data_IF_730475235637
#
_entry.id   IF_730475235637
#
_cell.length_a   1.000
_cell.length_b   1.000
_cell.length_c   1.000
_cell.angle_alpha   90.00
_cell.angle_beta   90.00
_cell.angle_gamma   90.00
#
_symmetry.space_group_name_H-M   'P 1'
#
loop_
_entity.id
_entity.type
_entity.pdbx_description
1 polymer ?
#
# COMPACT_ATOMS: atom_id res chain seq x y z
N UNK A 1 -6.18 -5.83 12.07
CA UNK A 1 -6.03 -6.12 11.22
C UNK A 1 -7.39 -6.47 10.52
N UNK A 2 -7.98 -6.78 9.67
CA UNK A 2 -9.75 -6.83 8.90
C UNK A 2 -9.22 -7.56 7.95
N UNK A 3 -9.61 -8.93 7.93
CA UNK A 3 -9.65 -10.15 6.87
C UNK A 3 -10.74 -9.37 5.69
N UNK A 4 -10.24 -8.99 4.42
CA UNK A 4 -11.50 -9.13 3.02
C UNK A 4 -10.96 -10.56 2.50
N UNK A 5 -12.24 -10.66 1.91
CA UNK A 5 -12.62 -12.29 1.20
C UNK A 5 -13.07 -12.03 0.32
N UNK A 6 -12.97 -11.19 -1.06
CA UNK A 6 -13.16 -11.37 -1.96
C UNK A 6 -13.32 -9.51 -2.81
N UNK A 7 -13.28 -9.36 -3.61
CA UNK A 7 -12.64 -8.07 -4.63
C UNK A 7 -13.85 -6.64 -4.09
N UNK A 8 -15.23 -7.48 -4.20
CA UNK A 8 -16.34 -6.21 -3.29
C UNK A 8 -16.07 -6.24 -2.06
N UNK A 9 -15.28 -7.04 -1.62
CA UNK A 9 -14.68 -5.80 0.09
C UNK A 9 -13.88 -4.61 -0.41
N UNK A 10 -12.89 -5.01 -1.13
CA UNK A 10 -12.04 -3.90 -1.07
C UNK A 10 -12.67 -2.58 -2.37
N UNK A 11 -13.58 -3.18 -2.93
CA UNK A 11 -14.13 -2.10 -4.10
C UNK A 11 -15.04 -0.82 -3.29
N UNK A 12 -15.68 -1.51 -1.74
CA UNK A 12 -16.19 -0.86 -0.87
C UNK A 12 -15.84 -0.07 -0.57
N UNK A 13 -14.16 -0.40 0.31
CA UNK A 13 -12.78 0.14 0.31
C UNK A 13 -12.98 1.62 -0.46
N UNK A 14 -12.46 1.10 -1.27
CA UNK A 14 -12.19 2.42 -2.65
C UNK A 14 -13.27 3.40 -2.73
N UNK A 15 -14.46 2.86 -2.61
CA UNK A 15 -15.76 3.57 -2.97
C UNK A 15 -16.30 4.27 -1.72
N UNK A 16 -15.48 4.10 -0.48
CA UNK A 16 -15.46 5.05 1.00
C UNK A 16 -14.61 6.33 0.56
N UNK A 17 -13.78 6.27 -0.11
CA UNK A 17 -13.19 7.61 -0.25
C UNK A 17 -13.48 8.42 -0.91
N UNK A 18 -13.49 9.73 -0.06
CA UNK A 18 -13.86 10.72 -0.77
C UNK A 18 -12.90 10.92 -1.72
N UNK A 19 -13.88 11.71 -3.12
CA UNK A 19 -13.23 12.26 -3.83
C UNK A 19 -12.38 13.53 -3.77
N UNK A 20 -12.52 14.43 -2.81
CA UNK A 20 -11.33 15.09 -2.58
C UNK A 20 -9.94 15.09 -2.09
N UNK A 21 -9.92 13.30 -1.50
CA UNK A 21 -8.77 12.99 -1.40
C UNK A 21 -8.07 12.28 -2.63
N UNK A 22 -8.02 12.62 -3.60
CA UNK A 22 -7.35 11.80 -4.64
C UNK A 22 -6.18 12.82 -5.29
N UNK A 23 -5.36 12.22 -5.64
CA UNK A 23 -3.66 12.95 -5.94
C UNK A 23 -3.73 13.32 -7.27
N UNK A 24 -2.51 13.95 -7.93
CA UNK A 24 -2.15 13.99 -9.34
C UNK A 24 -1.45 12.93 -9.61
N UNK A 25 -1.69 12.13 -10.83
CA UNK A 25 -1.38 10.98 -11.22
C UNK A 25 -0.01 10.46 -10.54
N UNK A 26 1.16 11.07 -10.62
CA UNK A 26 2.81 10.82 -10.46
C UNK A 26 2.58 11.05 -9.05
N UNK A 27 2.32 10.58 -8.20
CA UNK A 27 2.46 10.86 -6.82
C UNK A 27 1.67 9.13 -6.51
N UNK A 28 0.71 8.62 -6.76
CA UNK A 28 0.46 7.00 -7.20
C UNK A 28 1.24 6.15 -8.30
N UNK A 29 2.57 6.65 -8.20
CA UNK A 29 3.91 6.18 -9.03
C UNK A 29 5.36 6.36 -8.12
N UNK A 30 5.08 6.72 -6.59
CA UNK A 30 5.86 6.47 -6.16
C UNK A 30 5.90 6.70 -4.70
N UNK A 31 6.55 6.16 -3.85
CA UNK A 31 6.75 5.68 -2.39
C UNK A 31 6.95 7.04 -1.61
N UNK A 32 6.78 7.47 -0.65
CA UNK A 32 7.25 8.13 0.47
C UNK A 32 7.63 7.65 1.66
N UNK A 33 8.66 8.76 2.71
CA UNK A 33 8.53 8.16 4.01
C UNK A 33 7.29 8.79 4.77
N UNK A 34 6.80 8.38 5.92
CA UNK A 34 5.66 8.78 6.71
C UNK A 34 6.45 8.75 7.94
N UNK A 35 5.22 9.38 9.01
CA UNK A 35 5.58 8.91 10.58
C UNK A 35 5.30 8.06 11.18
N UNK A 36 5.83 7.26 12.11
CA UNK A 36 4.90 6.30 12.77
C UNK A 36 4.12 6.22 13.03
N UNK A 37 3.70 7.59 13.88
CA UNK A 37 2.13 7.79 14.31
C UNK A 37 1.49 7.97 12.66
N UNK A 38 1.44 7.97 12.03
CA UNK A 38 0.75 7.91 10.72
C UNK A 38 0.61 6.72 10.51
N UNK A 39 1.87 6.01 9.96
CA UNK A 39 1.43 4.24 9.80
C UNK A 39 0.64 3.80 10.90
N UNK A 40 0.85 3.84 11.98
CA UNK A 40 0.53 3.18 13.12
C UNK A 40 -1.30 3.45 13.32
N UNK A 41 -1.69 4.78 12.82
CA UNK A 41 -3.39 5.20 12.73
C UNK A 41 -3.83 4.87 11.70
N UNK A 42 -3.10 3.74 10.67
CA UNK A 42 -4.02 3.43 9.53
C UNK A 42 -4.97 1.64 9.66
N UNK A 43 -5.62 1.99 9.27
CA UNK A 43 -6.18 0.72 9.89
C UNK A 43 -6.12 -0.60 8.43
N UNK A 44 -5.43 -1.58 8.69
CA UNK A 44 -4.91 -2.57 7.88
C UNK A 44 -5.84 -3.69 7.74
N UNK A 45 -5.61 -3.93 6.03
CA UNK A 45 -6.49 -4.97 5.63
C UNK A 45 -5.88 -5.88 5.11
N UNK A 46 -5.88 -7.53 5.44
CA UNK A 46 -5.50 -8.61 4.29
C UNK A 46 -6.31 -9.27 3.67
N UNK A 47 -6.13 -9.23 2.60
CA UNK A 47 -6.40 -9.65 1.30
C UNK A 47 -6.78 -11.05 1.55
N UNK A 48 -6.94 -11.96 1.93
CA UNK A 48 -7.55 -13.11 2.21
C UNK A 48 -8.32 -13.97 0.80
N UNK A 49 -7.71 -13.41 -0.47
CA UNK A 49 -8.53 -14.61 -1.20
C UNK A 49 -7.54 -14.16 -2.72
N UNK A 50 -7.91 -15.15 -3.93
CA UNK A 50 -7.30 -14.54 -5.22
C UNK A 50 -7.32 -13.42 -5.67
N UNK A 51 -6.58 -12.90 -6.59
CA UNK A 51 -5.78 -13.77 -6.79
C UNK A 51 -4.41 -12.97 -5.79
N UNK A 52 -4.67 -12.37 -4.78
CA UNK A 52 -3.21 -11.93 -3.39
C UNK A 52 -2.55 -13.19 -3.39
N UNK A 53 -3.56 -13.87 -2.81
CA UNK A 53 -2.84 -15.44 -2.12
C UNK A 53 -1.74 -15.83 -2.81
N UNK A 54 -1.84 -15.79 -4.18
CA UNK A 54 -0.62 -16.23 -5.21
C UNK A 54 0.25 -15.30 -4.98
N UNK A 55 0.07 -13.95 -5.00
CA UNK A 55 1.21 -12.81 -5.14
C UNK A 55 1.95 -13.02 -4.09
N UNK A 56 1.02 -12.71 -2.26
CA UNK A 56 1.80 -12.96 -1.37
C UNK A 56 2.69 -14.41 -1.34
N UNK A 57 1.91 -15.67 -1.62
CA UNK A 57 3.00 -16.62 -1.66
C UNK A 57 4.11 -16.49 -3.14
N UNK A 58 3.83 -16.04 -3.99
CA UNK A 58 5.22 -15.23 -4.89
C UNK A 58 6.21 -14.56 -4.13
N UNK A 59 5.46 -13.12 -3.40
CA UNK A 59 6.96 -12.60 -2.78
C UNK A 59 7.29 -12.78 -1.41
N UNK A 60 7.11 -14.45 -0.96
CA UNK A 60 7.79 -14.63 0.09
C UNK A 60 6.77 -13.83 1.26
N UNK A 61 5.64 -13.74 1.05
CA UNK A 61 4.93 -12.43 2.51
C UNK A 61 4.08 -13.70 3.11
N UNK A 62 3.65 -13.26 4.61
CA UNK A 62 2.45 -14.17 4.83
C UNK A 62 0.91 -13.67 4.56
N UNK A 63 0.67 -12.28 4.13
CA UNK A 63 -0.25 -11.95 3.41
C UNK A 63 -0.03 -11.08 2.38
N UNK A 64 -0.76 -10.77 2.00
CA UNK A 64 -1.07 -9.49 1.00
C UNK A 64 -1.90 -8.34 1.57
N UNK A 65 -1.10 -7.24 2.28
CA UNK A 65 -2.54 -6.25 3.00
C UNK A 65 -2.60 -4.88 2.22
N UNK A 66 -3.50 -4.03 2.11
CA UNK A 66 -3.72 -2.40 1.95
C UNK A 66 -4.07 -1.71 3.60
N UNK A 67 -3.31 -0.66 3.49
CA UNK A 67 -3.60 0.03 4.93
C UNK A 67 -4.58 1.47 4.59
N UNK A 68 -5.35 1.53 5.34
CA UNK A 68 -6.09 2.93 4.97
C UNK A 68 -5.87 4.06 6.00
N UNK A 69 -5.84 4.93 5.83
CA UNK A 69 -6.46 6.63 6.30
C UNK A 69 -7.38 6.88 6.43
N UNK A 70 -7.44 8.52 7.30
CA UNK A 70 -9.00 8.81 6.56
C UNK A 70 -9.28 9.14 5.37
N UNK A 71 -7.98 9.33 4.47
CA UNK A 71 -7.75 10.17 3.14
C UNK A 71 -8.11 8.98 1.82
N UNK A 72 -7.29 7.81 2.09
CA UNK A 72 -6.70 6.83 0.65
C UNK A 72 -6.23 5.68 1.64
N UNK A 73 -6.00 4.49 0.18
CA UNK A 73 -6.14 3.59 0.30
C UNK A 73 -3.86 3.49 0.16
N UNK A 74 -3.36 2.30 0.92
CA UNK A 74 -1.76 2.77 0.66
C UNK A 74 -1.68 1.02 0.41
N UNK A 75 -0.41 0.71 -0.05
CA UNK A 75 0.77 -0.24 0.22
C UNK A 75 1.71 0.59 1.21
N UNK A 76 1.32 -0.24 2.24
CA UNK A 76 2.44 0.36 3.30
C UNK A 76 3.13 -0.32 4.25
N UNK A 77 4.97 -0.20 4.59
CA UNK A 77 5.39 -1.26 4.72
C UNK A 77 6.65 -0.50 6.02
N UNK A 78 6.91 -1.27 6.95
CA UNK A 78 7.92 -0.65 7.89
C UNK A 78 9.44 -1.37 7.81
N UNK A 79 10.04 -0.81 7.21
CA UNK A 79 11.46 -1.60 6.96
C UNK A 79 12.16 -1.14 8.52
N UNK A 80 12.23 -2.55 9.17
CA UNK A 80 13.38 -2.78 10.02
C UNK A 80 14.30 -3.05 10.35
N UNK A 81 15.30 -2.97 9.07
CA UNK A 81 16.72 -3.04 8.53
C UNK A 81 17.59 -1.42 8.84
N UNK A 82 18.31 -1.76 9.81
CA UNK A 82 19.37 -0.45 9.74
C UNK A 82 19.27 0.09 10.99
N UNK A 83 19.75 1.23 11.12
CA UNK A 83 19.51 1.36 12.55
C UNK A 83 18.42 1.83 13.53
N UNK A 84 17.52 2.54 12.69
CA UNK A 84 16.07 2.77 13.25
C UNK A 84 14.87 2.43 11.94
N UNK A 85 13.70 2.28 12.53
CA UNK A 85 12.52 1.98 11.81
C UNK A 85 12.46 3.10 11.18
N UNK A 86 11.97 2.56 9.46
CA UNK A 86 11.30 4.12 8.54
C UNK A 86 9.80 3.32 8.14
N UNK A 87 9.21 3.73 7.93
CA UNK A 87 7.79 3.79 7.51
C UNK A 87 7.95 4.27 5.95
N UNK A 88 6.84 3.42 5.50
CA UNK A 88 6.85 4.10 3.89
C UNK A 88 5.53 3.80 3.71
N UNK A 89 4.90 4.44 2.28
CA UNK A 89 3.79 4.66 1.98
C UNK A 89 3.45 4.75 0.66
N UNK A 90 2.62 4.27 -0.17
CA UNK A 90 2.48 4.46 -1.56
C UNK A 90 0.88 4.54 -1.49
N UNK A 91 0.71 5.56 -2.26
CA UNK A 91 -0.71 5.36 -2.44
C UNK A 91 -1.31 4.66 -3.34
N UNK A 92 -2.27 4.30 -3.48
CA UNK A 92 -2.79 3.44 -5.21
C UNK A 92 -4.10 3.60 -5.26
N UNK A 93 -4.44 3.39 -6.83
CA UNK A 93 -6.01 3.23 -7.00
C UNK A 93 -6.27 1.60 -6.79
N UNK A 94 -7.42 1.88 -7.43
CA UNK A 94 -8.37 0.40 -7.31
C UNK A 94 -7.50 -0.23 -8.62
N UNK A 95 -7.99 0.57 -10.11
CA UNK A 95 -7.22 0.12 -11.03
C UNK A 95 -5.43 -0.54 -10.95
N UNK A 96 -4.71 0.35 -10.02
CA UNK A 96 -3.96 -0.50 -9.89
C UNK A 96 -3.39 -1.74 -9.12
N UNK A 97 -4.19 -1.81 -7.83
CA UNK A 97 -4.40 -2.80 -6.89
C UNK A 97 -4.98 -3.99 -7.91
N UNK A 98 -5.57 -3.73 -8.88
CA UNK A 98 -6.28 -4.75 -9.87
C UNK A 98 -5.65 -5.21 -11.11
N UNK A 99 -4.15 -4.88 -11.15
CA UNK A 99 -3.12 -4.89 -12.25
C UNK A 99 -2.07 -5.81 -11.03
N UNK A 100 -2.34 -6.98 -10.86
CA UNK A 100 -1.61 -8.28 -10.18
C UNK A 100 0.01 -8.02 -10.53
N UNK A 101 0.56 -7.79 -11.77
CA UNK A 101 1.76 -8.30 -12.39
C UNK A 101 2.71 -6.84 -12.04
N UNK A 102 1.93 -5.58 -11.89
CA UNK A 102 1.85 -4.29 -10.97
C UNK A 102 2.32 -4.98 -9.76
N UNK A 103 1.45 -5.57 -8.74
CA UNK A 103 1.42 -5.63 -7.30
C UNK A 103 2.37 -6.95 -7.13
N UNK A 104 2.82 -7.74 -8.13
CA UNK A 104 3.88 -8.74 -7.94
C UNK A 104 5.03 -7.95 -7.70
N UNK A 105 5.38 -6.98 -9.50
CA UNK A 105 6.83 -5.97 -8.86
C UNK A 105 6.71 -5.21 -7.80
N UNK A 106 5.77 -4.62 -7.45
CA UNK A 106 6.21 -3.68 -6.24
C UNK A 106 6.16 -4.75 -4.85
N UNK A 107 6.07 -5.31 -4.43
CA UNK A 107 6.45 -6.17 -3.52
C UNK A 107 7.54 -7.42 -3.35
N UNK A 108 7.65 -7.82 -5.05
CA UNK A 108 8.91 -8.20 -4.86
C UNK A 108 10.25 -7.45 -5.23
N UNK A 109 11.64 -8.35 -3.85
CA UNK A 109 12.35 -7.21 -4.11
C UNK A 109 11.49 -6.05 -3.27
N UNK A 110 10.98 -5.88 -2.24
CA UNK A 110 10.38 -4.16 -1.78
C UNK A 110 11.63 -3.35 -1.90
N UNK A 111 12.74 -3.69 -1.07
CA UNK A 111 13.61 -2.74 -0.85
C UNK A 111 14.67 -1.90 -2.08
N UNK A 112 14.53 -2.94 -3.12
CA UNK A 112 14.81 -2.11 -4.40
C UNK A 112 14.31 -1.20 -4.92
N UNK A 113 12.77 -2.12 -5.22
CA UNK A 113 11.24 -1.27 -5.80
C UNK A 113 11.09 0.09 -4.70
N UNK A 114 11.33 0.20 -3.30
CA UNK A 114 11.41 1.40 -2.54
C UNK A 114 12.52 2.56 -2.93
N UNK A 115 14.06 1.90 -3.37
CA UNK A 115 14.91 2.58 -4.13
C UNK A 115 14.75 3.55 -5.07
N UNK A 116 14.12 2.66 -5.64
CA UNK A 116 14.24 3.00 -7.39
C UNK A 116 13.14 4.54 -7.09
N UNK A 117 11.46 4.11 -6.70
CA UNK A 117 10.21 4.80 -6.42
C UNK A 117 9.72 5.86 -5.47
N UNK A 118 11.26 6.02 -4.95
CA UNK A 118 11.22 6.71 -3.15
C UNK A 118 11.35 7.95 -3.35
N UNK A 119 10.06 9.08 -3.13
CA UNK A 119 10.11 10.38 -3.73
C UNK A 119 10.33 11.05 -1.98
N UNK A 120 11.23 11.91 -1.62
CA UNK A 120 11.50 12.47 -0.41
C UNK A 120 10.88 13.50 -0.41
N UNK A 121 10.64 14.06 -1.88
CA UNK A 121 9.96 15.96 -1.46
C UNK A 121 8.40 16.08 -1.41
N UNK A 122 7.41 14.76 -1.66
CA UNK A 122 6.52 14.20 -1.60
C UNK A 122 5.78 14.62 -0.15
N UNK A 123 4.85 15.83 0.29
CA UNK A 123 3.63 16.28 1.16
C UNK A 123 2.91 16.06 0.89
N UNK A 124 1.83 15.45 1.21
CA UNK A 124 0.23 14.99 1.35
C UNK A 124 -0.12 14.82 2.53
N UNK A 125 -1.60 14.90 3.01
CA UNK A 125 -1.72 14.63 4.34
C UNK A 125 -2.02 12.86 3.77
N UNK A 126 -1.62 12.50 4.83
CA UNK A 126 -2.01 10.57 5.33
C UNK A 126 -3.36 10.71 5.75
#
# INVERSE_FOLDING_TARGET
>A
MIKLHQMQDVINLFDGIKAEAQLPAQYYECSRYIRWSEFDAMQVYELDFEPYLTIAATCDMRFFTLHQSQHRLYLAHCNYAGHAPRWEARPITLSQLTDTALMTKLMQNHAYQLGLNINLDLDYPV
#
